data_IF_520291873831
#
_entry.id   IF_520291873831
#
_cell.length_a   1.000
_cell.length_b   1.000
_cell.length_c   1.000
_cell.angle_alpha   90.00
_cell.angle_beta   90.00
_cell.angle_gamma   90.00
#
_symmetry.space_group_name_H-M   'P 1'
#
loop_
_entity.id
_entity.type
_entity.pdbx_description
1 polymer ?
#
# COMPACT_ATOMS: atom_id res chain seq x y z
N UNK A 1 7.92 -7.86 -11.23
CA UNK A 1 7.47 -6.05 -10.66
C UNK A 1 6.57 -6.12 -9.53
N UNK A 2 6.88 -5.02 -9.23
CA UNK A 2 6.16 -4.93 -7.60
C UNK A 2 5.51 -3.22 -7.59
N UNK A 3 3.97 -3.46 -7.57
CA UNK A 3 4.09 -1.95 -7.56
C UNK A 3 3.62 -1.52 -6.24
N UNK A 4 3.78 -0.55 -5.57
CA UNK A 4 4.02 0.21 -4.74
C UNK A 4 3.08 1.65 -4.46
N UNK A 5 2.27 1.89 -3.28
CA UNK A 5 2.01 3.54 -3.35
C UNK A 5 2.80 4.18 -2.60
N UNK A 6 2.69 5.43 -3.02
CA UNK A 6 3.29 6.31 -1.43
C UNK A 6 2.00 6.35 -0.71
N UNK A 7 2.92 6.08 0.85
CA UNK A 7 1.23 6.03 1.41
C UNK A 7 1.66 7.11 2.86
N UNK A 8 2.96 7.65 2.77
CA UNK A 8 3.23 8.56 3.92
C UNK A 8 4.47 9.32 3.16
N UNK A 9 4.65 10.52 3.78
CA UNK A 9 5.82 11.38 3.35
C UNK A 9 6.14 12.49 4.62
N UNK A 10 7.26 12.14 5.49
CA UNK A 10 7.04 12.71 6.74
C UNK A 10 8.63 13.11 6.91
N UNK A 11 8.58 14.87 7.22
CA UNK A 11 9.71 15.26 7.94
C UNK A 11 10.67 14.69 8.65
N UNK A 12 11.79 14.46 9.06
CA UNK A 12 12.45 14.00 10.26
C UNK A 12 13.30 14.69 10.35
N UNK A 13 14.18 14.26 11.56
CA UNK A 13 15.68 14.94 12.12
C UNK A 13 16.62 13.55 11.95
N UNK A 14 17.42 13.40 11.08
CA UNK A 14 18.23 11.85 11.70
C UNK A 14 19.17 12.59 13.28
N UNK A 15 20.19 11.58 13.59
CA UNK A 15 20.49 11.95 15.09
C UNK A 15 21.31 13.06 15.35
N UNK A 16 21.83 13.46 14.01
CA UNK A 16 23.07 14.33 14.56
C UNK A 16 21.98 15.63 13.63
N UNK A 17 20.72 15.86 13.54
CA UNK A 17 20.23 16.99 13.91
C UNK A 17 19.78 17.66 12.68
N UNK A 18 20.36 16.88 12.02
CA UNK A 18 20.10 17.26 10.08
C UNK A 18 18.79 17.20 9.84
N UNK A 19 17.58 17.83 8.59
CA UNK A 19 16.78 17.30 8.58
C UNK A 19 17.00 16.40 6.86
N UNK A 20 15.41 15.88 6.91
CA UNK A 20 14.95 14.44 6.41
C UNK A 20 13.68 14.14 5.92
N UNK A 21 13.47 13.14 5.05
CA UNK A 21 12.40 12.67 4.86
C UNK A 21 12.33 11.46 4.89
N UNK A 22 10.68 10.66 6.06
CA UNK A 22 10.75 9.53 6.13
C UNK A 22 9.35 9.00 4.93
N UNK A 23 9.69 8.43 4.12
CA UNK A 23 9.18 7.79 2.86
C UNK A 23 8.69 6.59 3.39
N UNK A 24 7.14 6.47 3.19
CA UNK A 24 6.30 4.72 3.22
C UNK A 24 5.76 4.70 1.93
N UNK A 25 6.36 3.90 1.34
CA UNK A 25 5.92 2.97 0.25
C UNK A 25 5.19 1.84 0.79
N UNK A 26 4.02 1.48 0.15
CA UNK A 26 3.18 0.04 0.83
C UNK A 26 3.09 -0.61 -0.96
N UNK A 27 2.82 -1.95 -0.29
CA UNK A 27 2.50 -2.75 -1.54
C UNK A 27 0.82 -2.99 -2.19
N UNK A 28 0.74 -2.88 -3.20
CA UNK A 28 -0.30 -2.69 -4.07
C UNK A 28 -0.85 -3.94 -4.14
N UNK A 29 -1.72 -4.98 -3.16
CA UNK A 29 -2.12 -6.30 -3.62
C UNK A 29 -3.64 -6.30 -3.94
N UNK A 30 -4.13 -6.61 -5.17
CA UNK A 30 -5.16 -6.88 -5.21
C UNK A 30 -5.78 -8.04 -4.10
N UNK A 31 -7.19 -7.98 -3.64
CA UNK A 31 -7.25 -8.35 -2.03
C UNK A 31 -8.12 -9.93 -2.90
N UNK A 32 -7.38 -11.10 -3.07
CA UNK A 32 -8.13 -12.04 -3.15
C UNK A 32 -9.21 -11.99 -2.89
N UNK A 33 -10.69 -12.04 -3.95
CA UNK A 33 -11.47 -12.28 -3.57
C UNK A 33 -11.74 -13.68 -3.72
N UNK A 34 -11.75 -14.18 -2.68
CA UNK A 34 -12.32 -15.38 -2.60
C UNK A 34 -13.44 -15.73 -2.34
N UNK A 35 -14.51 -16.45 -3.26
CA UNK A 35 -15.61 -17.19 -3.64
C UNK A 35 -15.51 -18.31 -2.70
N UNK A 36 -15.81 -17.42 -1.07
CA UNK A 36 -16.41 -18.52 -0.24
C UNK A 36 -17.67 -19.44 -0.70
N UNK A 37 -17.52 -20.97 -1.32
CA UNK A 37 -18.36 -21.17 -1.72
C UNK A 37 -18.97 -22.24 -0.65
N UNK A 38 -20.02 -21.54 -0.19
CA UNK A 38 -20.88 -22.58 1.28
C UNK A 38 -20.67 -23.75 0.98
N UNK A 39 -20.24 -24.50 1.90
CA UNK A 39 -20.43 -26.04 1.68
C UNK A 39 -21.77 -26.44 2.10
N UNK A 40 -22.61 -25.81 2.76
CA UNK A 40 -24.26 -26.29 3.09
C UNK A 40 -24.97 -25.25 2.75
N UNK A 41 -26.29 -25.46 2.23
CA UNK A 41 -27.07 -24.34 1.95
C UNK A 41 -27.64 -23.81 3.06
N UNK A 42 -27.91 -24.09 4.51
CA UNK A 42 -27.56 -23.06 5.74
C UNK A 42 -26.56 -22.33 5.69
N UNK A 43 -25.27 -22.47 5.12
CA UNK A 43 -24.25 -21.54 5.12
C UNK A 43 -24.50 -20.23 4.17
N UNK A 44 -25.03 -21.08 2.95
CA UNK A 44 -25.55 -20.17 2.03
C UNK A 44 -26.21 -19.21 2.16
N UNK A 45 -27.68 -19.51 3.19
CA UNK A 45 -28.98 -19.02 3.32
C UNK A 45 -28.12 -17.54 4.18
N UNK A 46 -27.19 -18.18 5.04
CA UNK A 46 -26.73 -17.02 6.09
C UNK A 46 -25.83 -15.75 5.34
N UNK A 47 -24.80 -16.29 4.97
CA UNK A 47 -24.23 -15.74 3.78
C UNK A 47 -25.04 -14.42 2.45
N UNK A 48 -26.15 -15.07 2.17
CA UNK A 48 -26.91 -14.16 1.35
C UNK A 48 -27.37 -13.41 2.40
N UNK A 49 -27.97 -13.45 3.77
CA UNK A 49 -28.86 -12.61 4.85
C UNK A 49 -27.52 -11.72 5.15
N UNK A 50 -26.36 -11.75 5.18
CA UNK A 50 -25.32 -11.18 5.95
C UNK A 50 -24.82 -9.90 4.27
N UNK A 51 -24.86 -10.56 3.08
CA UNK A 51 -24.54 -9.85 2.12
C UNK A 51 -25.64 -8.70 1.73
N UNK A 52 -26.94 -8.96 2.07
CA UNK A 52 -27.88 -8.26 1.98
C UNK A 52 -27.85 -7.15 2.84
N UNK A 53 -27.44 -7.58 4.53
CA UNK A 53 -27.63 -6.23 5.43
C UNK A 53 -26.18 -5.75 4.83
N UNK A 54 -25.78 -5.91 4.90
CA UNK A 54 -24.37 -5.39 4.05
C UNK A 54 -24.41 -4.14 3.42
N UNK A 55 -25.79 -4.34 2.17
CA UNK A 55 -26.00 -3.55 0.79
C UNK A 55 -26.67 -2.29 1.49
N UNK A 56 -27.85 -2.70 3.00
CA UNK A 56 -28.30 -1.49 3.45
C UNK A 56 -27.77 -0.76 4.64
N UNK A 57 -26.62 -0.78 5.25
CA UNK A 57 -25.89 -0.19 6.27
C UNK A 57 -24.44 0.17 5.32
N UNK A 58 -24.03 1.35 4.60
CA UNK A 58 -23.23 1.67 4.21
C UNK A 58 -21.68 2.14 5.39
N UNK A 59 -22.19 1.70 6.57
CA UNK A 59 -21.06 2.04 7.59
C UNK A 59 -20.01 1.44 7.27
N UNK A 60 -19.79 -0.19 6.87
CA UNK A 60 -18.68 -0.77 7.02
C UNK A 60 -17.64 -0.48 5.79
N UNK A 61 -16.40 0.10 5.37
CA UNK A 61 -15.64 0.04 4.29
C UNK A 61 -15.38 -1.09 4.32
N UNK A 62 -15.92 -1.86 3.47
CA UNK A 62 -15.41 -3.18 2.75
C UNK A 62 -14.13 -3.70 2.11
N UNK A 63 -13.32 -2.41 2.41
CA UNK A 63 -12.01 -2.84 1.97
C UNK A 63 -10.77 -1.77 3.22
N UNK A 64 -10.67 -2.98 4.51
CA UNK A 64 -9.27 -2.64 4.69
C UNK A 64 -7.99 -3.39 3.24
N UNK A 65 -8.05 -2.14 2.76
CA UNK A 65 -6.61 -2.33 2.02
C UNK A 65 -5.38 -2.58 3.06
N UNK A 66 -5.13 -4.11 3.16
CA UNK A 66 -3.90 -3.89 3.85
C UNK A 66 -3.16 -3.40 3.30
N UNK A 67 -2.65 -2.46 3.69
CA UNK A 67 -1.06 -1.59 2.86
C UNK A 67 0.06 -2.28 3.89
N UNK A 68 0.28 -2.73 3.37
CA UNK A 68 1.66 -4.23 3.91
C UNK A 68 2.53 -2.88 3.33
N UNK A 69 3.55 -2.36 4.32
CA UNK A 69 4.89 -1.64 4.40
C UNK A 69 5.69 -2.12 3.39
N UNK A 70 6.03 -1.96 2.11
CA UNK A 70 7.16 -2.89 1.44
C UNK A 70 8.50 -2.50 1.12
N UNK A 71 8.77 -0.41 1.44
CA UNK A 71 9.92 0.24 1.77
C UNK A 71 9.85 0.87 2.28
N UNK A 72 10.75 1.45 3.18
CA UNK A 72 11.08 2.53 4.04
C UNK A 72 11.93 3.43 4.06
N UNK A 73 12.03 4.49 3.44
CA UNK A 73 13.02 5.45 3.30
C UNK A 73 13.51 6.42 4.08
N UNK A 74 14.71 6.53 4.69
CA UNK A 74 15.14 7.63 5.42
C UNK A 74 15.93 7.72 5.28
N UNK A 75 15.72 9.32 4.10
CA UNK A 75 16.86 9.97 3.31
C UNK A 75 16.95 11.00 4.05
N UNK A 76 18.33 11.16 4.42
CA UNK A 76 18.61 13.63 4.24
C UNK A 76 18.07 13.78 3.03
N UNK A 77 18.02 15.54 2.90
CA UNK A 77 16.96 16.15 1.78
C UNK A 77 18.47 15.90 1.01
N UNK A 78 19.63 15.43 0.95
CA UNK A 78 20.75 15.62 -0.27
C UNK A 78 20.40 14.28 -0.83
N UNK A 79 19.97 13.04 -0.07
CA UNK A 79 19.63 11.84 -0.33
C UNK A 79 18.65 11.89 -1.45
N UNK A 80 17.86 12.54 -0.55
CA UNK A 80 16.13 12.71 -2.00
C UNK A 80 16.45 13.15 -2.81
N UNK A 81 17.17 14.47 -2.71
CA UNK A 81 17.67 15.10 -3.92
C UNK A 81 18.58 14.43 -5.04
N UNK A 82 19.32 13.61 -4.39
CA UNK A 82 20.62 12.25 -5.24
C UNK A 82 19.78 11.12 -5.91
N UNK A 83 18.21 11.01 -4.96
CA UNK A 83 17.75 9.67 -5.28
C UNK A 83 16.65 10.69 -6.90
N UNK A 84 16.68 11.59 -6.82
CA UNK A 84 16.03 12.04 -8.23
C UNK A 84 14.90 12.05 -8.78
N UNK A 85 13.98 11.43 -7.71
CA UNK A 85 12.18 10.81 -7.43
C UNK A 85 11.73 11.79 -6.53
N UNK A 86 10.48 12.68 -7.47
CA UNK A 86 9.98 13.14 -6.46
C UNK A 86 8.79 12.43 -5.82
N UNK A 87 8.27 11.91 -4.70
CA UNK A 87 7.67 11.43 -3.93
C UNK A 87 6.49 12.14 -3.74
N UNK A 88 5.49 11.76 -4.63
CA UNK A 88 4.31 12.30 -3.74
C UNK A 88 2.99 11.27 -3.03
N UNK A 89 2.09 11.64 -1.93
CA UNK A 89 1.20 10.83 -1.51
C UNK A 89 0.35 9.93 -2.40
N UNK A 90 0.22 8.83 -2.73
CA UNK A 90 -1.00 8.31 -3.36
C UNK A 90 -0.69 7.87 -5.49
N UNK A 91 0.69 8.75 -5.71
CA UNK A 91 2.08 7.73 -6.64
C UNK A 91 1.68 6.54 -6.37
N UNK A 92 1.82 6.06 -7.50
CA UNK A 92 2.03 4.38 -7.73
C UNK A 92 3.39 3.89 -8.66
N UNK A 93 4.34 3.51 -7.80
CA UNK A 93 5.59 3.08 -8.74
C UNK A 93 5.56 1.81 -8.79
N UNK A 94 6.01 1.65 -9.89
CA UNK A 94 6.98 -0.06 -10.07
C UNK A 94 8.17 -0.30 -9.60
N UNK A 95 8.42 -1.40 -8.86
CA UNK A 95 9.69 -1.57 -8.02
C UNK A 95 10.18 -2.83 -8.65
N UNK A 96 11.59 -2.66 -9.50
CA UNK A 96 12.09 -4.19 -9.86
C UNK A 96 13.49 -4.03 -8.44
N UNK A 97 13.50 -5.50 -8.27
CA UNK A 97 14.33 -5.91 -7.35
C UNK A 97 15.35 -7.23 -7.94
N UNK A 98 16.27 -6.46 -8.55
CA UNK A 98 17.30 -7.27 -9.64
C UNK A 98 18.98 -7.00 -9.52
N UNK A 99 19.62 -8.05 -9.54
CA UNK A 99 21.06 -7.57 -9.25
C UNK A 99 21.50 -6.84 -8.28
N UNK A 100 20.76 -6.59 -7.06
CA UNK A 100 21.81 -6.09 -6.04
C UNK A 100 20.90 -4.75 -6.34
N UNK A 101 20.14 -4.49 -7.13
CA UNK A 101 19.36 -3.09 -7.02
C UNK A 101 18.05 -2.88 -6.97
N UNK A 102 17.47 -1.80 -6.64
CA UNK A 102 16.30 -1.38 -6.41
C UNK A 102 15.89 -0.33 -7.65
N UNK A 103 15.10 -0.27 -8.68
CA UNK A 103 14.61 0.31 -9.28
C UNK A 103 13.38 0.93 -9.69
N UNK A 104 12.93 2.06 -9.47
CA UNK A 104 11.68 2.53 -9.18
C UNK A 104 11.53 3.35 -10.78
N UNK A 105 10.69 2.94 -11.10
CA UNK A 105 10.16 3.76 -12.39
C UNK A 105 8.20 3.76 -12.31
N UNK A 106 8.29 5.35 -12.22
CA UNK A 106 6.74 6.06 -11.87
C UNK A 106 5.73 5.62 -13.39
N UNK A 107 4.32 4.80 -12.72
CA UNK A 107 3.53 4.41 -13.52
C UNK A 107 2.39 5.32 -13.69
N UNK A 108 2.86 6.21 -15.06
CA UNK A 108 2.06 7.31 -15.29
C UNK A 108 1.95 8.60 -13.73
#
# INVERSE_FOLDING_TARGET
MIQVRVNKIESIRDPDGNLGKRIELVEERPIPQFPIRPQSEEARVVQEVFQALQQQLPIFPARAQFAIPKIILFLTEQEYESLGIDFDVNQVYEVILENQSIKFRKTS
#
